data_IF_875992508178
#
_entry.id   IF_875992508178
#
_cell.length_a   1.000
_cell.length_b   1.000
_cell.length_c   1.000
_cell.angle_alpha   90.00
_cell.angle_beta   90.00
_cell.angle_gamma   90.00
#
_symmetry.space_group_name_H-M   'P 1'
#
loop_
_entity.id
_entity.type
_entity.pdbx_description
1 polymer ?
#
# COMPACT_ATOMS: atom_id res chain seq x y z
N UNK A 1 7.15 -20.58 -38.21
CA UNK A 1 6.70 -20.03 -37.26
C UNK A 1 7.43 -18.97 -36.32
N UNK A 2 8.74 -18.92 -36.37
CA UNK A 2 9.45 -17.41 -36.02
C UNK A 2 8.70 -16.28 -36.72
N UNK A 3 8.59 -15.63 -38.27
CA UNK A 3 8.20 -14.51 -38.70
C UNK A 3 7.06 -14.26 -37.75
N UNK A 4 6.18 -15.07 -38.01
CA UNK A 4 4.48 -14.79 -37.26
C UNK A 4 4.61 -14.49 -35.99
N UNK A 5 5.44 -15.31 -34.98
CA UNK A 5 5.51 -14.83 -33.36
C UNK A 5 6.03 -13.41 -33.11
N UNK A 6 7.16 -13.23 -33.93
CA UNK A 6 7.74 -11.81 -33.95
C UNK A 6 6.87 -10.85 -34.40
N UNK A 7 6.04 -11.42 -35.38
CA UNK A 7 4.86 -10.19 -36.08
C UNK A 7 4.00 -9.72 -34.85
N UNK A 8 3.72 -10.94 -34.30
CA UNK A 8 2.61 -10.50 -32.99
C UNK A 8 3.17 -10.09 -31.81
N UNK A 9 4.54 -10.22 -31.54
CA UNK A 9 4.69 -9.46 -30.14
C UNK A 9 4.91 -8.08 -30.55
N UNK A 10 5.20 -7.78 -31.67
CA UNK A 10 5.80 -6.30 -31.83
C UNK A 10 4.57 -5.57 -32.25
N UNK A 11 3.04 -6.07 -32.65
CA UNK A 11 1.78 -5.58 -32.51
C UNK A 11 1.48 -5.44 -31.31
N UNK A 12 1.41 -5.93 -29.83
CA UNK A 12 1.16 -5.87 -28.68
C UNK A 12 2.48 -5.24 -27.96
N UNK A 13 3.31 -4.63 -28.17
CA UNK A 13 4.17 -3.81 -27.47
C UNK A 13 3.53 -2.55 -28.33
N UNK A 14 2.76 -2.36 -29.15
CA UNK A 14 2.36 -1.32 -29.67
C UNK A 14 0.79 -0.45 -28.80
N UNK A 15 0.35 -1.62 -27.92
CA UNK A 15 -0.83 -1.72 -27.20
C UNK A 15 -0.90 -0.69 -26.26
N UNK A 16 -1.67 -0.11 -25.77
CA UNK A 16 -1.59 1.11 -24.69
C UNK A 16 -2.40 0.71 -23.44
N UNK A 17 -1.47 -0.17 -22.68
CA UNK A 17 -2.28 -1.23 -22.21
C UNK A 17 -1.08 -1.51 -20.60
N UNK A 18 -1.54 -2.36 -19.59
CA UNK A 18 -0.20 -2.31 -18.46
C UNK A 18 0.81 -2.82 -18.71
N UNK A 19 0.53 -3.66 -19.96
CA UNK A 19 1.90 -4.62 -20.18
C UNK A 19 2.83 -3.38 -20.59
N UNK A 20 2.15 -2.23 -21.15
CA UNK A 20 3.75 -1.56 -21.46
C UNK A 20 3.56 -0.55 -21.07
N UNK A 21 2.89 0.05 -19.98
CA UNK A 21 3.37 1.36 -19.10
C UNK A 21 4.47 1.19 -17.93
N UNK A 22 5.03 -0.11 -18.63
CA UNK A 22 6.87 0.08 -17.35
C UNK A 22 6.43 -0.32 -16.07
N UNK A 23 5.12 -1.44 -15.72
CA UNK A 23 5.08 -0.82 -14.24
C UNK A 23 5.96 -2.01 -13.45
N UNK A 24 7.13 -1.95 -12.97
CA UNK A 24 8.03 -2.89 -12.13
C UNK A 24 7.23 -4.21 -11.54
N UNK A 25 7.54 -5.03 -11.08
CA UNK A 25 7.26 -5.74 -10.22
C UNK A 25 8.16 -4.97 -8.87
N UNK A 26 9.26 -5.71 -8.99
CA UNK A 26 10.58 -5.60 -7.84
C UNK A 26 9.90 -3.93 -6.95
N UNK A 27 9.16 -3.20 -7.44
CA UNK A 27 8.99 -1.58 -7.39
C UNK A 27 7.60 -1.93 -6.18
N UNK A 28 7.19 -2.68 -5.98
CA UNK A 28 5.38 -2.75 -5.82
C UNK A 28 5.52 -3.88 -4.81
N UNK A 29 4.41 -3.95 -3.46
CA UNK A 29 4.05 -4.99 -2.81
C UNK A 29 3.26 -5.44 -3.44
N UNK A 30 2.70 -6.77 -4.29
CA UNK A 30 1.34 -6.93 -5.36
C UNK A 30 0.48 -7.85 -4.12
N UNK A 31 0.96 -8.02 -3.13
CA UNK A 31 0.56 -9.41 -2.32
C UNK A 31 -1.16 -8.18 -1.73
N UNK A 32 -0.01 -6.55 -1.15
CA UNK A 32 -1.02 -5.40 -0.83
C UNK A 32 -1.77 -4.63 -1.97
N UNK A 33 -1.33 -4.63 -2.91
CA UNK A 33 -2.14 -4.01 -4.25
C UNK A 33 -3.45 -5.06 -4.24
N UNK A 34 -3.04 -6.11 -4.60
CA UNK A 34 -3.98 -7.01 -5.12
C UNK A 34 -5.27 -7.27 -4.14
N UNK A 35 -4.97 -7.00 -2.49
CA UNK A 35 -5.99 -7.11 -1.52
C UNK A 35 -6.87 -5.15 -1.45
N UNK A 36 -6.09 -4.38 -1.83
CA UNK A 36 -6.29 -3.57 -1.89
C UNK A 36 -7.67 -3.28 -3.04
N UNK A 37 -6.89 -3.39 -4.40
CA UNK A 37 -7.97 -3.69 -5.57
C UNK A 37 -9.34 -4.55 -5.15
N UNK A 38 -8.88 -5.85 -4.73
CA UNK A 38 -10.01 -6.55 -4.19
C UNK A 38 -11.16 -6.29 -2.82
N UNK A 39 -10.53 -5.95 -1.83
CA UNK A 39 -11.43 -5.26 -0.80
C UNK A 39 -12.09 -3.88 -1.29
N UNK A 40 -11.61 -3.00 -2.21
CA UNK A 40 -12.64 -2.20 -2.66
C UNK A 40 -13.63 -2.74 -3.97
N UNK A 41 -13.25 -3.34 -4.58
CA UNK A 41 -13.86 -4.11 -5.54
C UNK A 41 -15.22 -4.77 -4.85
N UNK A 42 -15.02 -5.53 -3.36
CA UNK A 42 -16.00 -6.48 -2.85
C UNK A 42 -16.85 -5.11 -1.78
N UNK A 43 -16.14 -4.09 -1.78
CA UNK A 43 -17.58 -2.54 -1.55
C UNK A 43 -18.17 -1.47 -2.35
N UNK A 44 -17.70 -1.46 -3.44
CA UNK A 44 -18.44 -1.18 -4.72
C UNK A 44 -19.59 -1.17 -5.13
N UNK A 45 -20.42 -2.48 -4.32
CA UNK A 45 -21.59 -3.08 -4.63
C UNK A 45 -22.95 -2.44 -4.89
N UNK A 46 -22.68 -0.82 -4.44
CA UNK A 46 -24.37 -0.05 -4.41
C UNK A 46 -23.75 1.21 -4.81
N UNK A 47 -23.88 1.45 -6.25
CA UNK A 47 -24.04 2.62 -6.86
C UNK A 47 -22.88 3.37 -7.64
N UNK A 48 -21.74 3.12 -7.32
CA UNK A 48 -20.72 3.38 -8.07
C UNK A 48 -20.20 3.21 -9.61
N UNK A 49 -20.38 4.71 -10.53
CA UNK A 49 -20.41 5.00 -11.87
C UNK A 49 -19.31 3.40 -12.29
N UNK A 50 -19.48 3.04 -13.00
CA UNK A 50 -19.29 1.84 -13.92
C UNK A 50 -17.75 1.59 -14.63
N UNK A 51 -16.56 2.71 -15.02
CA UNK A 51 -15.60 2.73 -15.08
C UNK A 51 -14.61 2.67 -14.06
N UNK A 52 -14.81 2.60 -13.08
CA UNK A 52 -13.76 2.42 -11.67
C UNK A 52 -14.00 1.42 -11.61
N UNK A 53 -14.80 0.25 -11.51
CA UNK A 53 -14.66 -1.42 -11.42
C UNK A 53 -13.76 -1.62 -12.49
N UNK A 54 -14.48 -1.49 -14.29
CA UNK A 54 -13.07 -1.86 -14.93
C UNK A 54 -11.72 -1.73 -14.47
N UNK A 55 -11.37 -0.79 -14.54
CA UNK A 55 -10.32 -0.25 -14.23
C UNK A 55 -9.37 -0.75 -13.09
N UNK A 56 -10.06 -1.21 -12.14
CA UNK A 56 -9.48 -1.61 -10.97
C UNK A 56 -9.65 -3.16 -11.33
N UNK A 57 -10.43 -3.74 -12.07
CA UNK A 57 -10.25 -5.16 -12.59
C UNK A 57 -8.94 -5.44 -13.57
N UNK A 58 -9.00 -4.49 -14.86
CA UNK A 58 -7.68 -4.41 -15.83
C UNK A 58 -6.32 -4.41 -14.57
N UNK A 59 -6.17 -3.37 -13.56
CA UNK A 59 -4.78 -3.67 -12.77
C UNK A 59 -4.82 -4.85 -11.91
N UNK A 60 -6.18 -5.61 -11.60
CA UNK A 60 -6.46 -6.45 -11.03
C UNK A 60 -5.53 -7.81 -11.70
N UNK A 61 -5.68 -8.13 -12.84
CA UNK A 61 -5.54 -9.11 -13.83
C UNK A 61 -3.65 -8.75 -13.93
N UNK A 62 -3.41 -7.14 -13.92
CA UNK A 62 -1.75 -7.44 -14.62
C UNK A 62 -1.34 -7.85 -13.08
N UNK A 63 -1.32 -7.49 -12.14
CA UNK A 63 -0.97 -8.20 -11.56
C UNK A 63 -1.08 -9.74 -10.68
N UNK A 64 -1.92 -10.04 -11.16
CA UNK A 64 -2.38 -11.52 -10.95
C UNK A 64 -1.07 -12.41 -11.99
N UNK A 65 -1.08 -11.60 -13.26
CA UNK A 65 0.19 -12.37 -14.07
C UNK A 65 1.21 -11.81 -13.85
N UNK A 66 1.66 -10.02 -12.97
CA UNK A 66 3.29 -10.54 -12.39
C UNK A 66 3.65 -11.54 -11.27
N UNK A 67 2.35 -12.27 -10.79
CA UNK A 67 2.33 -13.17 -9.64
C UNK A 67 2.52 -14.81 -10.60
N UNK A 68 2.35 -14.54 -11.69
CA UNK A 68 2.31 -16.08 -12.36
C UNK A 68 1.04 -16.72 -12.60
N UNK A 69 -0.05 -16.08 -12.06
CA UNK A 69 -1.53 -16.57 -12.04
C UNK A 69 -2.37 -16.03 -13.55
N UNK A 70 -1.70 -16.25 -14.24
CA UNK A 70 -2.35 -15.72 -15.93
C UNK A 70 -3.75 -16.61 -16.08
N UNK A 71 -4.53 -17.96 -15.75
CA UNK A 71 -5.67 -17.68 -15.76
C UNK A 71 -6.54 -17.08 -15.16
N UNK A 72 -6.21 -16.68 -13.83
CA UNK A 72 -6.69 -15.59 -12.78
C UNK A 72 -6.68 -14.14 -13.60
N UNK A 73 -5.92 -14.08 -14.27
CA UNK A 73 -5.89 -12.64 -14.71
C UNK A 73 -6.95 -12.37 -15.88
N UNK A 74 -7.22 -13.41 -16.84
CA UNK A 74 -7.36 -13.47 -17.72
C UNK A 74 -9.25 -13.90 -17.20
N UNK A 75 -9.48 -14.39 -16.16
CA UNK A 75 -11.13 -14.68 -15.64
C UNK A 75 -11.04 -12.68 -15.21
N UNK A 76 -10.34 -11.81 -14.39
CA UNK A 76 -10.35 -11.08 -14.28
C UNK A 76 -10.39 -9.94 -15.58
N UNK A 77 -10.37 -9.97 -16.48
CA UNK A 77 -10.21 -9.17 -17.78
C UNK A 77 -11.50 -9.76 -18.56
N UNK A 78 -11.81 -11.00 -18.62
CA UNK A 78 -13.12 -11.50 -19.01
C UNK A 78 -14.82 -10.91 -18.25
N UNK A 79 -14.23 -10.47 -16.85
CA UNK A 79 -14.91 -9.80 -15.93
C UNK A 79 -14.97 -8.76 -16.15
N UNK A 80 -13.78 -7.76 -16.65
CA UNK A 80 -13.92 -6.60 -16.82
C UNK A 80 -14.27 -5.92 -18.06
N UNK A 81 -14.55 -6.94 -19.20
CA UNK A 81 -15.14 -6.76 -20.42
C UNK A 81 -16.64 -7.23 -20.14
N UNK A 82 -17.30 -8.51 -19.58
CA UNK A 82 -18.81 -8.09 -18.99
C UNK A 82 -19.36 -7.10 -18.93
N UNK A 83 -18.71 -5.81 -17.75
CA UNK A 83 -18.64 -4.39 -17.57
C UNK A 83 -19.21 -3.78 -18.29
N UNK A 84 -19.41 -4.03 -19.74
CA UNK A 84 -19.53 -2.92 -21.15
C UNK A 84 -20.72 -2.82 -20.99
N UNK A 85 -21.18 -1.86 -20.22
CA UNK A 85 -22.82 -1.41 -20.53
C UNK A 85 -22.76 -0.53 -21.42
N UNK A 86 -21.54 0.31 -22.06
CA UNK A 86 -21.90 1.87 -22.19
C UNK A 86 -20.64 2.23 -23.42
N UNK A 87 -20.16 0.70 -24.09
CA UNK A 87 -19.79 0.70 -25.04
C UNK A 87 -18.13 0.56 -25.43
N UNK A 88 -18.13 0.04 -26.79
CA UNK A 88 -16.77 -0.62 -26.82
C UNK A 88 -15.66 0.12 -26.88
N UNK A 89 -15.38 1.23 -27.37
CA UNK A 89 -14.62 2.38 -26.88
C UNK A 89 -14.18 2.34 -25.83
N UNK A 90 -14.74 2.38 -24.31
CA UNK A 90 -14.20 1.85 -23.54
C UNK A 90 -13.38 0.60 -22.76
N UNK A 91 -13.00 -0.08 -24.04
CA UNK A 91 -12.76 -1.65 -23.39
C UNK A 91 -11.06 -1.68 -24.09
N UNK A 92 -10.49 -0.39 -24.26
CA UNK A 92 -9.44 -0.43 -25.32
C UNK A 92 -8.14 -0.79 -24.15
N UNK A 93 -7.93 -0.56 -22.98
CA UNK A 93 -6.76 -1.01 -22.18
C UNK A 93 -7.53 -2.58 -22.02
N UNK A 94 -8.77 -3.03 -21.62
CA UNK A 94 -9.07 -4.22 -21.47
C UNK A 94 -8.95 -5.26 -22.59
N UNK A 95 -9.00 -4.92 -23.87
CA UNK A 95 -8.80 -5.62 -24.90
C UNK A 95 -6.78 -6.16 -25.31
N UNK A 96 -6.64 -4.81 -24.71
CA UNK A 96 -5.21 -4.41 -24.74
C UNK A 96 -4.08 -6.03 -23.79
N UNK A 97 -4.59 -5.78 -22.60
CA UNK A 97 -4.22 -6.61 -21.30
C UNK A 97 -4.98 -8.11 -21.78
N UNK A 98 -6.10 -8.25 -22.81
CA UNK A 98 -6.96 -9.16 -22.86
C UNK A 98 -5.68 -10.01 -24.16
N UNK A 99 -5.30 -9.62 -25.01
CA UNK A 99 -4.07 -9.88 -25.94
C UNK A 99 -2.56 -10.38 -25.66
N UNK A 100 -2.64 -9.21 -24.28
CA UNK A 100 -1.22 -10.03 -23.99
C UNK A 100 -1.39 -11.42 -22.84
N UNK A 101 -2.80 -11.00 -22.57
CA UNK A 101 -2.50 -12.28 -21.43
C UNK A 101 -2.83 -13.66 -22.38
N UNK A 102 -3.70 -13.84 -23.00
CA UNK A 102 -4.22 -14.62 -24.65
C UNK A 102 -2.73 -14.67 -25.22
N UNK A 103 -1.58 -14.10 -25.79
CA UNK A 103 -0.78 -15.00 -25.87
C UNK A 103 0.60 -15.48 -24.67
N UNK A 104 0.82 -14.87 -23.50
CA UNK A 104 1.21 -15.51 -22.59
C UNK A 104 0.60 -17.25 -22.04
N UNK A 105 -0.74 -17.38 -22.20
CA UNK A 105 -1.31 -18.56 -22.55
C UNK A 105 -1.16 -19.54 -23.57
N UNK A 106 -0.15 -18.86 -24.55
CA UNK A 106 -0.34 -20.01 -25.64
C UNK A 106 -1.23 -19.88 -26.85
N UNK A 107 -2.21 -18.96 -26.39
CA UNK A 107 -3.96 -18.69 -27.10
C UNK A 107 -3.93 -17.86 -27.94
N UNK A 108 -2.57 -17.73 -29.10
CA UNK A 108 -2.08 -16.13 -30.18
C UNK A 108 -3.31 -16.22 -30.77
N UNK A 109 -4.64 -16.90 -31.51
CA UNK A 109 -5.63 -16.98 -32.03
C UNK A 109 -6.40 -16.02 -31.23
N UNK A 110 -6.72 -15.89 -30.28
CA UNK A 110 -7.55 -14.93 -29.17
C UNK A 110 -7.06 -13.71 -29.02
N UNK A 111 -5.76 -13.69 -28.74
CA UNK A 111 -4.98 -12.60 -29.03
C UNK A 111 -4.79 -11.92 -30.19
N UNK A 112 -4.72 -12.18 -31.46
CA UNK A 112 -4.68 -11.69 -32.56
C UNK A 112 -6.41 -11.04 -33.09
N UNK A 113 -7.75 -11.92 -32.06
CA UNK A 113 -8.75 -11.50 -32.47
C UNK A 113 -8.84 -10.31 -31.31
N UNK A 114 -8.42 -9.76 -30.88
CA UNK A 114 -8.38 -8.48 -29.99
C UNK A 114 -7.72 -7.82 -29.97
N UNK A 115 -6.54 -7.93 -30.90
CA UNK A 115 -5.83 -6.89 -31.57
C UNK A 115 -6.54 -6.61 -33.11
N UNK A 116 -7.20 -7.21 -33.82
CA UNK A 116 -8.38 -6.78 -34.45
C UNK A 116 -9.48 -5.76 -34.41
N UNK A 117 -10.20 -6.29 -33.22
CA UNK A 117 -11.02 -5.10 -32.58
C UNK A 117 -10.29 -4.59 -31.89
N UNK A 118 -9.31 -3.83 -31.47
CA UNK A 118 -8.44 -2.82 -31.15
C UNK A 118 -7.86 -2.08 -32.83
N UNK A 119 -8.29 -2.30 -33.70
CA UNK A 119 -7.68 -1.77 -34.72
C UNK A 119 -9.22 -1.99 -35.16
N UNK A 120 -10.12 -2.41 -35.27
CA UNK A 120 -11.46 -1.65 -35.74
C UNK A 120 -12.07 -0.31 -34.92
N UNK A 121 -11.78 -0.39 -33.93
CA UNK A 121 -12.07 0.59 -32.59
C UNK A 121 -11.55 1.93 -33.13
N UNK A 122 -10.07 1.72 -33.55
CA UNK A 122 -9.05 3.08 -33.94
C UNK A 122 -9.60 3.20 -35.19
N UNK A 123 -10.06 2.59 -36.31
CA UNK A 123 -10.34 2.99 -37.85
C UNK A 123 -11.80 4.09 -37.60
N UNK A 124 -12.86 3.02 -36.65
CA UNK A 124 -13.79 3.83 -36.66
C UNK A 124 -13.94 5.40 -35.93
N UNK A 125 -13.00 5.52 -35.01
CA UNK A 125 -12.25 6.67 -34.04
C UNK A 125 -11.72 7.93 -34.98
N UNK A 126 -11.06 7.17 -35.80
CA UNK A 126 -10.15 8.00 -37.00
C UNK A 126 -11.26 8.58 -38.21
N UNK A 127 -12.53 7.95 -38.35
CA UNK A 127 -13.57 8.14 -39.31
C UNK A 127 -14.60 9.02 -38.89
N UNK A 128 -14.37 8.73 -37.37
CA UNK A 128 -15.57 10.26 -36.33
C UNK A 128 -14.95 11.34 -36.02
N UNK A 129 -13.36 11.38 -36.00
CA UNK A 129 -13.43 12.60 -35.23
C UNK A 129 -12.26 13.72 -35.85
N UNK A 130 -12.60 15.20 -36.08
CA UNK A 130 -11.13 15.80 -36.24
C UNK A 130 -10.86 16.38 -34.21
N UNK A 131 -10.39 14.96 -33.98
CA UNK A 131 -10.53 15.65 -32.44
C UNK A 131 -8.20 15.48 -32.19
N UNK A 132 -8.16 16.40 -31.25
CA UNK A 132 -6.27 16.68 -31.84
C UNK A 132 -5.91 15.69 -30.69
N UNK A 133 -6.51 14.64 -29.83
CA UNK A 133 -5.79 13.46 -29.20
C UNK A 133 -5.33 12.36 -30.20
N UNK A 134 -4.34 11.99 -29.66
CA UNK A 134 -3.31 10.87 -30.28
C UNK A 134 -3.85 9.24 -29.48
N UNK A 135 -4.26 9.79 -28.74
CA UNK A 135 -4.45 8.76 -27.61
C UNK A 135 -6.38 9.22 -27.22
N UNK A 136 -6.48 7.76 -26.56
CA UNK A 136 -8.06 8.49 -25.89
C UNK A 136 -8.20 8.70 -24.64
N UNK A 137 -9.20 9.55 -24.24
CA UNK A 137 -8.91 9.85 -22.97
C UNK A 137 -9.29 9.10 -21.73
N UNK A 138 -10.17 7.47 -21.93
CA UNK A 138 -9.96 6.85 -20.92
C UNK A 138 -8.55 5.96 -20.88
N UNK A 139 -8.19 5.82 -22.19
CA UNK A 139 -6.70 4.74 -22.08
C UNK A 139 -5.75 5.83 -21.13
N UNK A 140 -5.55 7.38 -21.38
CA UNK A 140 -5.05 7.91 -20.61
C UNK A 140 -5.41 8.48 -19.21
N UNK A 141 -6.66 8.35 -18.66
CA UNK A 141 -6.77 8.16 -17.47
C UNK A 141 -6.84 7.26 -16.70
N UNK A 142 -6.54 6.21 -17.52
CA UNK A 142 -6.39 4.46 -16.83
C UNK A 142 -5.05 4.54 -16.31
N UNK A 143 -4.04 4.90 -17.49
CA UNK A 143 -2.74 5.23 -17.03
C UNK A 143 -2.31 5.71 -16.00
N UNK A 144 -2.83 6.44 -16.37
CA UNK A 144 -2.10 7.75 -14.84
C UNK A 144 -2.80 7.23 -13.61
N UNK A 145 -3.64 6.75 -13.40
CA UNK A 145 -4.49 6.06 -12.40
C UNK A 145 -3.82 4.70 -11.96
N UNK A 146 -3.54 3.74 -13.26
CA UNK A 146 -2.24 2.39 -12.44
C UNK A 146 -1.01 3.08 -11.87
N UNK A 147 -0.58 4.05 -12.71
CA UNK A 147 0.76 4.45 -12.02
C UNK A 147 0.86 4.92 -10.86
N UNK A 148 -0.31 6.04 -10.45
CA UNK A 148 -0.93 6.09 -8.88
C UNK A 148 -0.97 5.18 -8.24
N UNK A 149 -1.45 4.40 -8.44
CA UNK A 149 -1.48 2.98 -7.50
C UNK A 149 -0.81 1.99 -7.21
N UNK A 150 0.01 1.83 -8.60
CA UNK A 150 0.93 0.52 -8.58
C UNK A 150 2.11 0.92 -7.17
N UNK A 151 2.99 1.89 -7.85
CA UNK A 151 4.12 2.32 -6.73
C UNK A 151 4.57 4.06 -6.18
N UNK A 152 4.76 4.19 -5.28
CA UNK A 152 5.30 5.13 -5.40
C UNK A 152 6.51 5.51 -6.25
N UNK A 153 7.31 4.89 -7.15
CA UNK A 153 8.05 5.29 -7.79
C UNK A 153 7.84 5.59 -8.95
N UNK A 154 6.28 5.69 -9.56
CA UNK A 154 5.60 6.27 -10.04
C UNK A 154 4.85 7.30 -10.03
N UNK A 155 5.15 8.00 -8.83
CA UNK A 155 3.89 9.25 -8.57
C UNK A 155 4.61 10.31 -9.66
N UNK A 156 5.51 10.45 -9.78
CA UNK A 156 5.90 11.57 -11.21
C UNK A 156 5.82 11.32 -12.51
N UNK A 157 5.54 10.12 -12.96
CA UNK A 157 5.37 9.87 -14.37
C UNK A 157 3.47 9.54 -13.94
N UNK A 158 2.78 9.62 -13.22
CA UNK A 158 1.35 10.01 -12.87
C UNK A 158 1.41 11.41 -12.82
N UNK A 159 1.36 12.06 -12.24
CA UNK A 159 1.69 13.52 -12.24
C UNK A 159 1.80 14.29 -13.35
N UNK A 160 2.56 13.82 -14.23
CA UNK A 160 3.20 14.76 -15.47
C UNK A 160 2.07 13.91 -16.37
N UNK A 161 1.58 12.22 -16.20
CA UNK A 161 0.25 12.03 -17.44
C UNK A 161 -0.76 13.40 -16.97
N UNK A 162 -1.17 13.22 -15.70
CA UNK A 162 -2.23 13.57 -15.51
C UNK A 162 -2.31 15.77 -15.84
N UNK A 163 -0.95 15.96 -15.63
CA UNK A 163 -0.92 17.26 -16.11
C UNK A 163 -0.90 17.29 -17.68
N UNK A 164 -0.39 16.55 -18.56
CA UNK A 164 -0.80 16.83 -20.44
C UNK A 164 -2.03 16.36 -20.41
N UNK A 165 -2.78 15.66 -19.36
CA UNK A 165 -3.86 15.78 -19.69
C UNK A 165 -5.09 17.12 -19.79
N UNK A 166 -4.25 17.72 -18.41
CA UNK A 166 -5.60 18.95 -17.92
C UNK A 166 -4.82 20.24 -19.34
N UNK A 167 -3.60 19.80 -19.65
CA UNK A 167 -3.70 21.25 -21.20
C UNK A 167 -4.43 20.99 -22.15
N UNK A 168 -5.41 19.92 -22.35
CA UNK A 168 -6.65 19.50 -23.14
C UNK A 168 -7.87 20.01 -22.70
N UNK A 169 -7.54 19.84 -21.52
CA UNK A 169 -9.42 20.17 -20.70
C UNK A 169 -8.87 20.35 -19.45
N UNK A 170 -8.60 21.70 -19.37
CA UNK A 170 -8.15 22.37 -17.84
C UNK A 170 -8.79 21.50 -16.78
N UNK A 171 -10.76 22.16 -17.05
CA UNK A 171 -11.32 21.82 -15.86
C UNK A 171 -12.21 20.59 -15.62
N UNK A 172 -11.46 19.73 -16.11
CA UNK A 172 -11.65 17.79 -16.14
C UNK A 172 -11.99 17.72 -14.26
N UNK A 173 -12.82 17.34 -13.70
CA UNK A 173 -12.96 16.96 -12.51
C UNK A 173 -12.09 15.76 -12.20
N UNK A 174 -11.63 14.88 -13.59
CA UNK A 174 -11.28 13.82 -12.80
C UNK A 174 -9.64 13.97 -12.11
N UNK A 175 -9.07 14.32 -13.50
CA UNK A 175 -7.68 14.73 -14.13
C UNK A 175 -6.90 15.60 -13.13
N UNK A 176 -7.90 16.81 -12.38
CA UNK A 176 -7.69 17.53 -11.11
C UNK A 176 -7.56 16.90 -10.36
N UNK A 177 -8.63 15.80 -9.99
CA UNK A 177 -8.65 14.66 -8.44
C UNK A 177 -7.02 14.43 -8.89
N UNK A 178 -6.50 13.33 -9.93
CA UNK A 178 -5.66 12.39 -9.99
C UNK A 178 -4.25 13.33 -9.82
N UNK A 179 -3.92 14.50 -10.22
CA UNK A 179 -2.72 15.58 -10.08
C UNK A 179 -2.95 15.75 -9.37
N UNK A 180 -3.88 16.80 -7.88
CA UNK A 180 -3.73 16.39 -6.69
C UNK A 180 -3.18 15.40 -6.22
N UNK A 181 -3.87 14.40 -5.78
CA UNK A 181 -3.51 13.28 -5.33
C UNK A 181 -2.07 12.75 -5.99
N UNK A 182 -1.27 13.04 -6.86
CA UNK A 182 -0.12 12.62 -7.09
C UNK A 182 0.67 13.74 -6.50
N UNK A 183 0.48 14.92 -6.64
CA UNK A 183 1.35 16.12 -6.02
C UNK A 183 1.35 15.80 -4.61
N UNK A 184 0.19 15.28 -3.88
CA UNK A 184 0.13 15.21 -2.20
C UNK A 184 0.66 13.78 -2.22
N UNK A 185 1.07 12.68 -2.66
CA UNK A 185 1.82 11.30 -2.62
C UNK A 185 3.14 11.77 -2.92
N UNK A 186 3.77 12.80 -4.04
CA UNK A 186 5.31 13.17 -4.48
C UNK A 186 5.38 14.09 -2.34
N UNK A 187 4.94 15.18 -2.80
CA UNK A 187 5.18 15.31 -1.11
C UNK A 187 5.15 14.90 0.09
N UNK A 188 4.37 13.89 -0.43
CA UNK A 188 4.32 13.12 1.19
C UNK A 188 5.58 11.88 1.35
N UNK A 189 6.39 11.74 0.22
CA UNK A 189 7.84 10.82 0.04
C UNK A 189 8.55 11.67 1.76
N UNK A 190 8.88 13.25 1.49
CA UNK A 190 9.48 13.85 2.19
C UNK A 190 8.97 13.06 3.79
N UNK A 191 10.08 12.36 4.74
CA UNK A 191 9.80 12.05 6.05
C UNK A 191 10.29 12.52 7.00
N UNK A 192 11.30 13.50 7.32
CA UNK A 192 11.57 14.37 7.77
C UNK A 192 10.90 15.75 8.21
N UNK A 193 10.66 15.77 9.21
CA UNK A 193 9.64 17.20 9.49
C UNK A 193 10.07 18.35 9.64
N UNK A 194 11.69 18.78 9.65
CA UNK A 194 12.06 20.20 8.78
C UNK A 194 11.86 20.16 7.49
N UNK A 195 11.78 19.34 6.67
CA UNK A 195 11.95 19.44 5.22
C UNK A 195 10.73 19.44 4.56
N UNK A 196 9.31 19.27 5.74
CA UNK A 196 7.77 19.15 5.24
C UNK A 196 7.55 20.79 4.61
N UNK A 197 6.53 20.49 3.70
CA UNK A 197 6.15 22.22 2.94
C UNK A 197 4.68 22.59 3.91
N UNK A 198 4.68 23.88 4.64
CA UNK A 198 3.87 24.74 5.22
C UNK A 198 2.67 23.87 4.34
N UNK A 199 1.23 24.35 5.01
CA UNK A 199 0.38 24.56 4.31
C UNK A 199 0.05 25.41 3.21
N UNK A 200 0.37 26.05 3.29
CA UNK A 200 0.34 27.71 2.30
C UNK A 200 1.23 27.72 1.37
N UNK A 201 2.32 26.82 1.35
CA UNK A 201 3.71 26.60 0.25
C UNK A 201 3.66 25.08 -0.75
N UNK A 202 2.25 24.41 -0.13
CA UNK A 202 1.85 23.40 -1.08
C UNK A 202 1.17 23.41 -1.95
N UNK A 203 1.72 22.97 -3.21
CA UNK A 203 1.27 23.65 -4.37
C UNK A 203 0.18 22.22 -4.78
N UNK A 204 0.35 21.00 -3.64
CA UNK A 204 -0.95 19.73 -3.50
C UNK A 204 -1.87 20.28 -2.45
N UNK A 205 -1.82 21.08 -1.60
CA UNK A 205 -3.16 22.12 -0.99
C UNK A 205 -3.54 23.05 -1.99
N UNK A 206 -3.15 23.53 -2.30
CA UNK A 206 -3.42 24.41 -3.76
C UNK A 206 -4.65 23.74 -4.76
N UNK A 207 -4.02 22.72 -5.18
CA UNK A 207 -4.43 21.82 -6.48
C UNK A 207 -5.78 21.30 -5.90
N UNK A 208 -5.73 20.74 -4.40
CA UNK A 208 -6.76 19.81 -3.45
C UNK A 208 -7.62 21.19 -3.31
N UNK A 209 -7.41 22.27 -2.97
CA UNK A 209 -8.57 23.24 -2.87
C UNK A 209 -9.12 23.98 -4.06
N UNK A 210 -8.46 23.78 -4.96
CA UNK A 210 -9.17 23.89 -6.55
C UNK A 210 -10.26 22.54 -7.33
N UNK A 211 -10.02 21.33 -7.06
CA UNK A 211 -10.76 19.95 -6.84
C UNK A 211 -12.13 20.57 -6.05
N UNK A 212 -12.07 21.18 -4.85
CA UNK A 212 -13.05 20.99 -4.20
C UNK A 212 -14.28 22.32 -4.83
N UNK A 213 -13.33 23.50 -5.47
CA UNK A 213 -14.03 24.42 -5.88
C UNK A 213 -14.96 24.04 -7.00
N UNK A 214 -14.40 22.95 -7.73
CA UNK A 214 -14.69 21.96 -9.20
C UNK A 214 -15.78 20.85 -8.74
N UNK A 215 -15.52 20.36 -7.31
CA UNK A 215 -16.10 19.08 -6.91
C UNK A 215 -16.61 19.05 -5.22
N UNK A 216 -17.82 19.71 -4.88
CA UNK A 216 -17.96 19.95 -3.74
C UNK A 216 -17.53 18.86 -2.56
N UNK A 217 -18.22 17.86 -3.67
CA UNK A 217 -18.35 16.24 -2.44
C UNK A 217 -17.12 15.47 -2.50
N UNK A 218 -16.10 15.81 -3.33
CA UNK A 218 -14.83 14.61 -3.29
C UNK A 218 -14.49 14.48 -1.86
N UNK A 219 -15.12 13.37 -1.26
CA UNK A 219 -14.51 13.22 0.24
C UNK A 219 -12.96 12.79 0.20
N UNK A 220 -12.55 12.02 -0.74
CA UNK A 220 -11.04 11.87 -0.69
C UNK A 220 -10.12 13.00 -0.28
N UNK A 221 -10.39 14.04 -1.57
CA UNK A 221 -9.78 15.58 -1.47
C UNK A 221 -9.58 16.13 0.15
N UNK A 222 -10.73 16.10 0.84
CA UNK A 222 -10.85 16.19 2.02
C UNK A 222 -9.95 15.43 2.71
N UNK A 223 -10.39 14.58 2.76
CA UNK A 223 -9.31 13.75 3.52
C UNK A 223 -7.71 13.99 3.47
N UNK A 224 -7.08 14.13 2.20
CA UNK A 224 -5.91 14.92 1.96
C UNK A 224 -5.58 16.05 2.95
N UNK A 225 -6.72 16.88 2.49
CA UNK A 225 -6.18 18.33 3.17
C UNK A 225 -6.57 18.18 4.45
N UNK A 226 -7.06 16.56 5.41
CA UNK A 226 -7.00 16.86 6.91
C UNK A 226 -5.98 16.28 7.17
N UNK A 227 -5.14 15.51 6.32
CA UNK A 227 -3.99 15.12 6.65
C UNK A 227 -2.54 15.96 6.33
N UNK A 228 -3.04 16.89 5.59
CA UNK A 228 -2.06 17.82 5.24
C UNK A 228 -1.46 18.67 6.44
N UNK A 229 -3.55 19.18 6.78
CA UNK A 229 -3.42 20.29 8.17
C UNK A 229 -2.77 19.23 9.40
N UNK A 230 -3.36 17.96 9.55
CA UNK A 230 -2.67 17.30 10.57
C UNK A 230 -0.74 17.02 10.76
N UNK A 231 -0.48 17.12 9.05
CA UNK A 231 1.10 16.89 9.18
C UNK A 231 1.40 18.57 9.41
N UNK A 232 1.08 19.55 9.37
CA UNK A 232 1.12 20.98 9.99
C UNK A 232 0.61 20.89 11.10
N UNK A 233 0.11 20.14 11.84
CA UNK A 233 0.26 20.47 13.52
C UNK A 233 -1.56 21.67 13.26
N UNK A 234 -2.29 21.81 12.80
CA UNK A 234 -3.73 22.05 12.07
C UNK A 234 -4.52 21.34 12.37
N UNK A 235 -4.53 20.69 13.84
CA UNK A 235 -5.91 19.37 14.03
C UNK A 235 -6.78 20.11 14.27
N UNK A 236 -7.54 21.30 14.09
CA UNK A 236 -8.77 21.69 14.49
C UNK A 236 -9.36 21.32 13.21
N UNK A 237 -8.60 22.24 12.09
CA UNK A 237 -8.96 21.20 11.04
C UNK A 237 -8.90 20.31 10.16
N UNK A 238 -8.23 19.74 10.60
CA UNK A 238 -7.84 18.08 10.51
C UNK A 238 -9.14 17.38 10.69
N UNK A 239 -9.61 17.74 11.79
CA UNK A 239 -10.97 17.18 12.57
C UNK A 239 -12.33 17.33 11.56
N UNK A 240 -11.89 18.54 10.99
CA UNK A 240 -12.80 19.44 10.38
C UNK A 240 -13.50 18.77 8.63
N UNK A 241 -12.17 18.72 8.00
CA UNK A 241 -11.97 17.70 7.04
C UNK A 241 -12.34 16.34 7.16
N UNK A 242 -12.04 15.55 8.25
CA UNK A 242 -12.01 14.05 8.14
C UNK A 242 -13.65 13.72 8.27
N UNK A 243 -13.92 14.47 9.14
CA UNK A 243 -15.68 14.34 9.76
C UNK A 243 -16.51 14.82 8.83
N UNK A 244 -16.52 15.62 8.27
CA UNK A 244 -16.94 15.92 6.57
C UNK A 244 -16.92 14.85 5.40
N UNK A 245 -15.76 14.46 5.08
CA UNK A 245 -15.10 13.11 4.30
C UNK A 245 -15.79 11.76 4.68
N UNK A 246 -16.27 11.57 6.20
CA UNK A 246 -16.98 10.59 6.47
C UNK A 246 -18.85 10.69 6.55
N UNK A 247 -18.72 11.98 6.53
CA UNK A 247 -20.50 12.18 5.98
C UNK A 247 -20.70 12.00 4.78
N UNK A 248 -19.63 12.04 3.93
CA UNK A 248 -19.87 12.51 2.18
C UNK A 248 -19.41 10.80 2.23
N UNK A 249 -18.96 10.12 2.43
CA UNK A 249 -18.62 9.03 2.35
C UNK A 249 -18.31 7.43 3.15
N UNK A 250 -19.48 7.90 3.90
CA UNK A 250 -19.59 6.94 5.37
C UNK A 250 -18.72 5.13 5.20
N UNK A 251 -18.83 4.98 3.46
CA UNK A 251 -18.66 3.38 3.32
C UNK A 251 -17.97 3.22 2.32
N UNK A 252 -17.12 3.88 2.10
CA UNK A 252 -15.73 3.90 1.02
C UNK A 252 -14.65 3.80 1.73
N UNK A 253 -14.14 2.59 1.70
CA UNK A 253 -13.32 1.88 2.58
C UNK A 253 -11.78 2.20 2.61
N UNK A 254 -11.54 3.21 1.50
CA UNK A 254 -10.35 3.89 1.53
C UNK A 254 -10.55 4.96 2.17
N UNK A 255 -11.41 6.16 2.27
CA UNK A 255 -11.91 7.21 2.89
C UNK A 255 -11.94 6.81 4.79
N UNK A 256 -12.66 5.74 5.04
CA UNK A 256 -12.91 5.16 6.88
C UNK A 256 -11.61 4.17 6.71
N UNK A 257 -10.77 3.68 6.20
CA UNK A 257 -9.21 3.00 6.71
C UNK A 257 -8.70 4.33 7.19
N UNK A 258 -8.19 5.57 6.04
CA UNK A 258 -7.64 6.61 6.20
C UNK A 258 -8.46 7.49 7.72
N UNK A 259 -9.32 7.95 7.43
CA UNK A 259 -10.24 8.44 8.86
C UNK A 259 -9.57 7.95 10.64
N UNK A 260 -10.01 6.64 9.88
CA UNK A 260 -9.59 5.46 11.39
C UNK A 260 -8.20 5.71 11.64
N UNK A 261 -7.59 5.54 10.74
CA UNK A 261 -5.74 6.02 11.16
C UNK A 261 -5.37 7.25 11.77
N UNK A 262 -6.44 8.43 11.13
CA UNK A 262 -6.18 9.87 11.73
C UNK A 262 -6.58 9.76 12.80
N UNK A 263 -7.93 9.52 13.51
CA UNK A 263 -8.52 9.13 15.00
C UNK A 263 -7.56 8.31 15.71
N UNK A 264 -6.96 7.67 15.23
CA UNK A 264 -5.77 6.49 16.10
C UNK A 264 -4.68 7.25 16.51
N UNK A 265 -4.26 7.90 15.80
CA UNK A 265 -2.88 8.93 15.85
C UNK A 265 -3.12 10.02 17.16
N UNK A 266 -4.64 10.94 16.63
CA UNK A 266 -5.28 11.87 18.08
C UNK A 266 -5.68 10.65 19.01
N UNK A 267 -5.25 10.00 18.82
CA UNK A 267 -6.11 8.88 20.27
C UNK A 267 -7.29 8.70 20.58
N UNK A 268 -8.23 9.14 19.57
CA UNK A 268 -9.55 9.35 19.86
C UNK A 268 -9.93 7.43 19.41
N UNK A 269 -9.85 6.61 19.89
CA UNK A 269 -9.89 5.46 19.49
C UNK A 269 -11.15 4.55 19.81
N UNK A 270 -12.43 5.41 20.52
CA UNK A 270 -13.58 5.04 20.29
C UNK A 270 -14.68 5.14 19.46
N UNK A 271 -14.25 6.66 18.71
CA UNK A 271 -14.14 6.97 17.89
C UNK A 271 -13.92 6.08 16.53
N UNK A 272 -12.75 5.90 16.39
CA UNK A 272 -11.59 5.01 15.42
C UNK A 272 -12.75 4.11 15.22
N UNK A 273 -12.79 2.88 16.37
CA UNK A 273 -13.21 1.42 16.66
C UNK A 273 -14.78 1.89 16.03
N UNK A 274 -15.77 2.82 16.65
CA UNK A 274 -17.15 2.97 16.38
C UNK A 274 -17.31 2.99 14.22
N UNK A 275 -16.29 4.13 14.15
CA UNK A 275 -16.07 4.05 12.46
C UNK A 275 -15.89 2.62 11.77
N UNK A 276 -15.03 2.08 12.40
CA UNK A 276 -14.11 0.90 11.50
C UNK A 276 -15.00 -0.34 11.58
N UNK A 277 -15.76 -0.57 13.39
CA UNK A 277 -16.69 -1.63 13.12
C UNK A 277 -17.75 -1.27 12.39
N UNK A 278 -18.34 -0.39 12.28
CA UNK A 278 -19.58 -0.32 10.99
C UNK A 278 -19.16 -0.56 9.82
N UNK A 279 -17.53 -0.12 9.29
CA UNK A 279 -17.83 -0.53 7.63
C UNK A 279 -17.28 -2.01 7.58
N UNK A 280 -16.74 -2.42 8.77
CA UNK A 280 -16.65 -4.64 9.12
C UNK A 280 -17.64 -4.86 8.76
N UNK A 281 -18.76 -4.53 8.84
CA UNK A 281 -20.29 -4.39 8.71
C UNK A 281 -20.55 -5.17 6.92
N UNK A 282 -19.56 -3.86 6.28
CA UNK A 282 -19.94 -4.09 5.01
C UNK A 282 -18.81 -4.85 4.01
N UNK A 283 -17.57 -4.96 5.19
CA UNK A 283 -16.58 -5.40 4.16
C UNK A 283 -16.12 -6.05 5.58
N UNK A 284 -16.75 -7.74 5.88
CA UNK A 284 -16.31 -8.16 6.36
C UNK A 284 -15.25 -9.46 6.56
N UNK A 285 -14.21 -9.23 5.14
CA UNK A 285 -13.63 -9.91 4.82
C UNK A 285 -12.32 -9.06 4.37
N UNK A 286 -12.38 -7.67 4.74
CA UNK A 286 -11.14 -7.10 4.86
C UNK A 286 -9.86 -7.46 6.13
N UNK A 287 -9.09 -7.90 5.23
CA UNK A 287 -7.89 -8.27 6.44
C UNK A 287 -7.48 -6.68 6.77
N UNK A 288 -7.49 -5.68 6.27
CA UNK A 288 -7.04 -4.56 6.22
C UNK A 288 -8.11 -3.93 7.25
N UNK A 289 -9.34 -3.82 7.45
CA UNK A 289 -10.67 -3.28 8.45
C UNK A 289 -9.49 -4.24 9.88
N UNK A 290 -9.39 -5.48 9.87
CA UNK A 290 -9.19 -6.16 10.92
C UNK A 290 -8.30 -6.16 11.24
N UNK A 291 -6.40 -5.58 10.70
CA UNK A 291 -5.63 -5.27 11.32
C UNK A 291 -5.82 -3.33 11.92
N UNK A 292 -6.30 -2.71 11.44
CA UNK A 292 -6.36 -1.57 12.12
C UNK A 292 -7.63 -1.79 13.13
N UNK A 293 -8.73 -2.65 13.39
CA UNK A 293 -9.45 -2.48 14.61
C UNK A 293 -8.76 -3.01 15.24
N UNK A 294 -7.69 -3.88 15.19
CA UNK A 294 -7.01 -4.68 16.47
C UNK A 294 -5.90 -3.47 16.97
N UNK A 295 -5.19 -2.79 15.90
CA UNK A 295 -4.34 -1.25 16.35
C UNK A 295 -5.10 -0.57 17.05
N UNK A 296 -6.53 -0.14 17.30
CA UNK A 296 -6.86 0.39 17.97
C UNK A 296 -7.27 0.02 18.93
N UNK A 297 -7.82 -1.51 18.86
CA UNK A 297 -7.67 -2.25 20.56
C UNK A 297 -6.81 -2.25 21.56
N UNK A 298 -5.42 -1.95 20.50
CA UNK A 298 -3.82 -2.29 21.45
C UNK A 298 -3.81 -0.83 21.70
N UNK A 299 -3.91 0.20 21.45
CA UNK A 299 -4.10 1.18 21.31
C UNK A 299 -4.24 2.54 22.60
N UNK A 300 -5.96 1.42 22.79
CA UNK A 300 -6.40 1.92 23.60
C UNK A 300 -6.19 1.19 25.06
N UNK A 301 -6.29 -0.08 25.02
CA UNK A 301 -5.40 -1.29 26.17
C UNK A 301 -4.21 0.00 26.54
N UNK A 302 -3.21 0.73 26.11
CA UNK A 302 -2.31 1.19 26.47
C UNK A 302 -2.48 2.53 26.91
N UNK A 303 -3.54 3.28 26.28
CA UNK A 303 -4.21 4.60 27.17
C UNK A 303 -4.80 4.08 28.68
N UNK A 304 -5.41 3.32 28.30
CA UNK A 304 -6.13 3.46 29.63
C UNK A 304 -5.14 2.79 31.13
N UNK A 305 -3.85 2.76 31.08
CA UNK A 305 -3.37 2.57 31.76
C UNK A 305 -3.25 1.15 32.17
N UNK A 306 -4.05 0.39 31.68
CA UNK A 306 -3.28 -1.21 32.01
C UNK A 306 -3.45 -1.65 30.58
N UNK A 307 -2.50 -2.11 30.48
CA UNK A 307 -1.91 -2.48 28.97
C UNK A 307 -2.33 -4.24 28.59
N UNK A 308 -2.46 -4.93 30.17
CA UNK A 308 -2.80 -5.99 30.08
C UNK A 308 -4.44 -6.44 30.27
N UNK A 309 -5.35 -5.56 29.78
CA UNK A 309 -6.78 -5.14 30.34
C UNK A 309 -7.38 -6.77 29.33
N UNK A 310 -7.75 -8.03 29.44
CA UNK A 310 -7.87 -8.69 28.98
C UNK A 310 -8.93 -9.26 27.79
N UNK A 311 -9.69 -7.72 28.34
CA UNK A 311 -11.19 -8.01 27.55
C UNK A 311 -10.41 -7.27 25.85
N UNK A 312 -9.31 -6.27 26.15
CA UNK A 312 -8.82 -5.43 24.89
C UNK A 312 -8.49 -6.13 24.43
N UNK A 313 -7.12 -6.60 24.94
CA UNK A 313 -6.37 -7.92 24.35
C UNK A 313 -6.89 -9.05 23.66
N UNK A 314 -7.91 -9.74 24.15
CA UNK A 314 -8.70 -10.76 23.33
C UNK A 314 -9.31 -9.94 22.02
N UNK A 315 -9.84 -9.32 22.36
CA UNK A 315 -10.55 -8.20 20.97
C UNK A 315 -9.14 -8.32 19.95
N UNK A 316 -8.30 -7.76 20.10
CA UNK A 316 -7.22 -7.31 19.46
C UNK A 316 -6.76 -8.48 18.36
N UNK A 317 -6.24 -9.77 19.98
CA UNK A 317 -6.11 -10.91 18.84
C UNK A 317 -6.84 -11.75 18.14
N UNK A 318 -8.52 -11.57 18.50
CA UNK A 318 -9.35 -12.16 17.10
C UNK A 318 -9.13 -11.12 16.14
N UNK A 319 -9.23 -9.92 16.28
CA UNK A 319 -8.78 -9.25 14.98
C UNK A 319 -7.91 -9.44 14.06
N UNK A 320 -6.36 -9.90 15.21
CA UNK A 320 -5.33 -10.51 14.27
C UNK A 320 -5.17 -11.65 13.78
N UNK A 321 -6.31 -12.68 14.03
CA UNK A 321 -6.41 -14.10 14.12
C UNK A 321 -7.25 -13.70 12.72
N UNK A 322 -8.59 -13.19 12.22
CA UNK A 322 -9.11 -12.72 11.70
C UNK A 322 -8.16 -12.22 10.43
N UNK A 323 -7.44 -11.56 10.64
CA UNK A 323 -6.54 -10.65 9.33
C UNK A 323 -5.69 -11.74 9.08
N UNK A 324 -5.48 -12.54 9.74
CA UNK A 324 -4.03 -13.77 9.02
C UNK A 324 -4.83 -14.43 8.22
N UNK A 325 -6.07 -15.24 8.79
CA UNK A 325 -6.47 -15.84 7.79
C UNK A 325 -6.97 -15.42 6.75
N UNK A 326 -7.73 -14.52 6.28
CA UNK A 326 -7.95 -13.16 5.12
C UNK A 326 -6.96 -13.17 4.53
N UNK A 327 -5.72 -12.88 5.17
CA UNK A 327 -4.47 -12.53 4.46
C UNK A 327 -3.44 -13.25 5.28
N UNK A 328 -2.58 -14.42 4.59
CA UNK A 328 -1.46 -15.21 5.26
C UNK A 328 -0.37 -14.75 4.90
N UNK A 329 -0.01 -13.96 3.70
CA UNK A 329 1.18 -13.72 3.12
C UNK A 329 1.88 -12.45 4.23
N UNK A 330 0.82 -11.49 4.72
CA UNK A 330 0.99 -10.29 5.36
C UNK A 330 1.62 -10.24 6.40
N UNK A 331 3.05 -10.57 6.88
CA UNK A 331 3.51 -10.92 7.78
C UNK A 331 3.50 -10.14 8.96
N UNK A 332 3.61 -8.89 9.27
CA UNK A 332 3.79 -8.17 9.90
C UNK A 332 2.77 -7.85 10.95
N UNK A 333 1.72 -8.15 10.96
CA UNK A 333 0.42 -8.06 11.63
C UNK A 333 0.72 -9.80 12.66
N UNK A 334 1.43 -10.84 11.68
CA UNK A 334 1.28 -12.01 12.22
C UNK A 334 2.58 -11.65 13.32
N UNK A 335 3.09 -11.35 13.00
CA UNK A 335 4.07 -11.09 14.21
C UNK A 335 3.69 -10.28 15.26
N UNK A 336 2.93 -9.37 14.79
CA UNK A 336 1.97 -8.74 16.03
C UNK A 336 0.92 -9.66 16.83
N UNK A 337 0.49 -10.49 16.29
CA UNK A 337 0.05 -11.62 16.96
C UNK A 337 0.84 -12.20 17.66
N UNK A 338 1.59 -12.99 17.27
CA UNK A 338 2.60 -13.70 18.52
C UNK A 338 3.17 -12.85 19.73
N UNK A 339 3.26 -11.00 19.10
CA UNK A 339 3.92 -10.47 20.70
C UNK A 339 1.83 -10.39 21.70
N UNK A 340 0.76 -10.63 21.18
CA UNK A 340 -0.17 -10.50 21.52
C UNK A 340 -0.16 -11.83 22.33
N UNK A 341 -0.24 -12.47 21.91
CA UNK A 341 -0.35 -13.86 22.69
C UNK A 341 0.74 -14.50 23.96
N UNK A 342 2.00 -13.45 24.07
CA UNK A 342 2.59 -13.49 24.86
C UNK A 342 2.17 -12.34 25.86
N UNK A 343 1.45 -11.81 25.91
CA UNK A 343 1.30 -10.39 26.67
C UNK A 343 -0.29 -10.93 27.04
N UNK A 344 -0.64 -11.87 26.71
CA UNK A 344 -1.76 -12.93 27.28
C UNK A 344 -1.74 -13.84 27.97
N UNK A 345 -0.22 -13.89 28.21
CA UNK A 345 0.85 -14.73 29.07
C UNK A 345 0.48 -16.52 28.31
N UNK A 346 0.28 -16.52 26.96
CA UNK A 346 0.27 -17.67 26.20
C UNK A 346 2.05 -17.90 25.63
N UNK A 347 2.54 -18.06 26.43
CA UNK A 347 3.67 -18.21 25.93
C UNK A 347 3.97 -19.26 24.60
N UNK A 348 3.43 -20.60 25.15
CA UNK A 348 3.19 -21.42 23.95
C UNK A 348 2.92 -21.33 22.56
N UNK A 349 1.35 -20.39 22.66
CA UNK A 349 1.20 -20.29 21.47
C UNK A 349 1.84 -19.00 20.42
N UNK A 350 2.51 -18.04 20.81
CA UNK A 350 3.10 -17.56 21.07
C UNK A 350 4.56 -17.62 20.44
N UNK A 351 5.56 -18.79 20.97
CA UNK A 351 6.36 -19.35 20.50
C UNK A 351 6.12 -20.24 19.19
N UNK A 352 5.17 -21.04 19.30
CA UNK A 352 5.01 -21.84 17.65
C UNK A 352 4.31 -20.54 16.97
N UNK A 353 3.79 -19.64 16.87
CA UNK A 353 3.36 -18.37 16.04
C UNK A 353 4.91 -17.66 15.47
N UNK A 354 6.23 -17.74 16.08
CA UNK A 354 7.39 -17.48 16.09
C UNK A 354 7.51 -18.47 15.38
N UNK A 355 7.91 -19.65 15.35
CA UNK A 355 8.53 -20.84 14.92
C UNK A 355 7.56 -21.07 13.00
N UNK A 356 6.05 -20.98 13.16
CA UNK A 356 5.60 -20.76 11.76
C UNK A 356 5.86 -20.21 11.13
N UNK A 357 6.13 -18.25 11.44
CA UNK A 357 6.51 -17.25 10.58
C UNK A 357 8.17 -17.77 10.16
N UNK A 358 9.23 -17.77 11.28
CA UNK A 358 10.59 -18.04 10.62
C UNK A 358 10.50 -19.26 9.75
N UNK A 359 9.68 -20.35 9.67
CA UNK A 359 9.82 -21.50 8.78
C UNK A 359 9.88 -21.04 7.25
N UNK A 360 9.29 -19.72 6.82
CA UNK A 360 8.34 -19.45 5.52
C UNK A 360 10.03 -19.47 4.81
N UNK A 361 9.70 -19.66 3.33
CA UNK A 361 10.67 -19.18 2.59
C UNK A 361 10.30 -17.87 1.96
N UNK A 362 9.40 -17.33 1.83
CA UNK A 362 8.44 -16.12 1.39
C UNK A 362 8.62 -14.64 2.20
N UNK A 363 9.55 -14.59 3.29
CA UNK A 363 9.99 -13.68 4.10
C UNK A 363 10.67 -12.72 4.21
N UNK A 364 10.29 -11.89 3.78
CA UNK A 364 11.01 -10.25 2.95
C UNK A 364 11.93 -10.20 4.06
N UNK A 365 13.32 -9.13 3.76
CA UNK A 365 14.19 -8.78 4.68
C UNK A 365 13.51 -7.46 5.83
N UNK A 366 12.87 -6.81 5.70
CA UNK A 366 11.97 -6.03 6.06
C UNK A 366 10.80 -7.16 7.38
N UNK A 367 10.78 -8.13 6.74
CA UNK A 367 9.29 -8.91 7.79
C UNK A 367 10.37 -9.63 8.70
N UNK A 368 11.75 -10.26 8.29
CA UNK A 368 12.68 -10.79 9.19
C UNK A 368 13.05 -9.68 9.86
N UNK A 369 13.59 -8.57 9.35
CA UNK A 369 14.27 -7.64 10.70
C UNK A 369 12.60 -7.22 11.90
N UNK A 370 11.43 -6.75 11.31
CA UNK A 370 10.12 -7.01 12.24
C UNK A 370 10.48 -7.84 13.36
N UNK A 371 10.19 -9.33 12.95
CA UNK A 371 10.25 -10.45 13.45
C UNK A 371 11.60 -10.45 14.45
N UNK A 372 12.85 -10.08 14.21
CA UNK A 372 13.87 -10.17 14.92
C UNK A 372 13.24 -9.36 15.92
N UNK A 373 13.27 -8.13 15.88
CA UNK A 373 13.18 -6.93 17.12
C UNK A 373 11.77 -7.44 17.76
N UNK A 374 10.67 -8.50 17.14
CA UNK A 374 9.82 -8.89 18.21
C UNK A 374 9.95 -9.86 18.90
N UNK A 375 10.39 -10.86 18.68
CA UNK A 375 11.05 -11.98 18.87
C UNK A 375 11.96 -11.84 20.37
N UNK A 376 12.89 -10.44 19.74
CA UNK A 376 13.62 -9.96 21.24
C UNK A 376 12.84 -9.40 22.02
N UNK A 377 11.75 -8.45 21.42
CA UNK A 377 10.99 -8.05 22.57
C UNK A 377 10.36 -9.28 23.43
N UNK A 378 9.64 -9.73 23.01
CA UNK A 378 9.22 -11.63 23.75
C UNK A 378 10.43 -11.88 24.79
N UNK A 379 11.60 -12.32 24.16
CA UNK A 379 12.39 -12.56 25.03
C UNK A 379 13.06 -11.81 26.36
N UNK A 380 12.87 -10.33 25.53
CA UNK A 380 13.35 -9.59 27.25
C UNK A 380 12.47 -9.46 28.19
N UNK A 381 11.12 -8.76 27.53
CA UNK A 381 9.71 -8.70 28.49
C UNK A 381 9.07 -10.03 29.02
N UNK A 382 9.25 -10.93 28.47
CA UNK A 382 8.27 -12.20 28.97
C UNK A 382 8.36 -13.37 29.37
N UNK A 383 10.00 -13.69 28.81
CA UNK A 383 10.72 -14.61 29.46
C UNK A 383 11.84 -14.35 30.09
N UNK A 384 11.65 -13.31 30.03
CA UNK A 384 13.84 -12.86 31.02
C UNK A 384 14.81 -13.38 30.59
N UNK A 385 14.67 -13.60 28.88
CA UNK A 385 16.24 -13.87 28.83
C UNK A 385 16.86 -12.69 28.07
N UNK A 386 17.64 -11.79 28.42
CA UNK A 386 18.31 -10.79 28.09
C UNK A 386 19.54 -11.12 26.69
N UNK A 387 20.14 -11.98 27.30
CA UNK A 387 21.20 -12.72 26.07
C UNK A 387 20.65 -12.96 25.05
N UNK A 388 19.13 -14.06 24.43
CA UNK A 388 18.43 -14.08 23.00
C UNK A 388 18.06 -12.86 22.69
N UNK A 389 17.66 -11.79 23.43
CA UNK A 389 16.93 -10.42 22.91
C UNK A 389 18.08 -9.55 22.36
N UNK A 390 18.96 -9.47 23.13
CA UNK A 390 20.34 -8.85 22.42
C UNK A 390 21.03 -9.44 21.39
N UNK A 391 20.74 -10.62 20.93
CA UNK A 391 21.23 -11.37 20.16
C UNK A 391 20.49 -11.04 18.87
N UNK A 392 19.13 -11.40 19.38
CA UNK A 392 18.16 -11.05 18.01
C UNK A 392 18.03 -9.37 17.27
N UNK A 393 18.02 -8.24 18.46
CA UNK A 393 18.59 -7.22 18.25
C UNK A 393 19.29 -6.54 17.20
N UNK A 394 20.81 -7.45 17.56
CA UNK A 394 21.68 -7.66 16.92
C UNK A 394 21.43 -8.04 15.24
N UNK A 395 21.02 -9.04 15.09
CA UNK A 395 20.44 -10.10 13.86
C UNK A 395 19.50 -9.16 13.24
N UNK A 396 18.54 -8.04 13.98
CA UNK A 396 17.96 -7.44 12.69
C UNK A 396 18.47 -6.08 12.91
N UNK A 397 19.48 -5.45 12.82
CA UNK A 397 20.57 -4.68 12.75
C UNK A 397 21.77 -4.71 11.58
N UNK A 398 21.46 -6.30 11.23
CA UNK A 398 22.19 -6.64 10.20
C UNK A 398 22.03 -6.48 9.32
N UNK A 399 20.63 -6.44 8.96
CA UNK A 399 19.36 -6.67 7.64
C UNK A 399 19.52 -4.80 7.67
N UNK A 400 20.65 -4.17 8.02
CA UNK A 400 20.67 -2.32 7.90
C UNK A 400 18.87 -1.39 7.73
N UNK A 401 19.48 -0.21 7.54
CA UNK A 401 18.36 0.40 7.82
C UNK A 401 17.31 0.31 6.48
N UNK A 402 16.66 -1.22 6.36
CA UNK A 402 15.64 -1.47 5.42
C UNK A 402 14.02 -0.84 5.75
N UNK A 403 13.76 -1.16 7.16
CA UNK A 403 12.72 -0.71 7.86
C UNK A 403 12.45 0.32 9.16
N UNK A 404 11.84 0.76 9.45
CA UNK A 404 11.39 1.49 10.77
C UNK A 404 12.56 0.50 11.70
N UNK A 405 12.37 -1.07 11.93
CA UNK A 405 12.84 -1.41 12.52
C UNK A 405 14.22 -1.97 13.41
N UNK A 406 15.36 -0.98 12.54
CA UNK A 406 16.21 -1.18 12.44
C UNK A 406 16.50 -0.05 13.42
N UNK A 407 15.80 0.87 13.56
CA UNK A 407 16.19 2.06 14.37
C UNK A 407 15.59 1.84 16.17
N UNK A 408 14.62 0.57 15.82
CA UNK A 408 13.73 0.21 17.35
C UNK A 408 14.80 -0.97 17.51
N UNK A 409 15.48 -1.46 17.18
CA UNK A 409 16.45 -2.88 17.83
C UNK A 409 17.90 -1.87 18.12
N UNK A 410 18.35 -0.87 17.06
CA UNK A 410 19.25 0.23 17.68
C UNK A 410 18.76 0.89 19.60
N UNK A 411 17.27 0.92 19.45
CA UNK A 411 17.09 2.05 20.53
C UNK A 411 16.98 0.96 21.63
N UNK A 412 16.19 -0.70 21.36
CA UNK A 412 16.63 -1.42 22.51
C UNK A 412 17.84 -2.54 23.10
N UNK A 413 18.87 -2.20 22.14
CA UNK A 413 20.19 -2.36 22.55
C UNK A 413 20.68 -1.42 23.47
N UNK A 414 20.50 0.03 23.04
CA UNK A 414 20.81 0.92 23.99
C UNK A 414 19.99 0.98 25.21
N UNK A 415 19.09 0.61 25.34
CA UNK A 415 18.28 0.76 26.61
C UNK A 415 19.02 -0.78 27.52
N UNK A 416 18.67 -1.79 26.70
CA UNK A 416 19.82 -2.57 27.70
C UNK A 416 21.26 -2.71 28.04
N UNK A 417 22.32 -1.24 27.32
CA UNK A 417 23.25 -1.15 27.79
C UNK A 417 22.98 -0.09 28.91
N UNK A 418 22.29 0.61 28.76
CA UNK A 418 22.40 1.88 29.62
C UNK A 418 22.00 1.08 31.37
N UNK A 419 20.55 0.37 30.68
CA UNK A 419 20.60 -0.51 32.36
C UNK A 419 21.81 -1.45 32.92
N UNK A 420 22.20 -2.17 31.99
CA UNK A 420 23.32 -2.97 32.63
C UNK A 420 24.42 -1.93 33.13
N UNK A 421 25.19 -0.81 32.30
CA UNK A 421 26.02 -0.06 33.14
C UNK A 421 25.80 0.66 34.60
N UNK A 422 24.01 1.08 34.55
CA UNK A 422 23.66 1.46 35.58
C UNK A 422 23.70 0.24 37.19
N UNK A 423 23.83 -0.76 36.61
CA UNK A 423 23.34 -2.23 37.70
C UNK A 423 24.99 -2.69 37.73
N UNK A 424 25.70 -2.80 36.90
CA UNK A 424 26.85 -4.12 36.77
C UNK A 424 28.59 -3.25 36.49
N UNK A 425 28.24 -2.21 35.98
CA UNK A 425 29.33 -1.49 35.57
C UNK A 425 29.87 -1.53 33.91
N UNK A 426 29.46 -3.14 33.17
CA UNK A 426 29.74 -3.36 32.36
C UNK A 426 28.76 -3.78 30.99
N UNK A 427 29.73 -3.98 29.89
CA UNK A 427 29.38 -4.37 28.33
C UNK A 427 28.89 -5.54 28.61
N UNK A 428 28.03 -6.55 29.21
CA UNK A 428 28.65 -7.90 28.27
C UNK A 428 28.04 -8.73 27.64
N UNK A 429 27.69 -7.86 26.57
CA UNK A 429 27.12 -8.22 25.39
C UNK A 429 27.77 -7.16 24.26
N UNK A 430 28.91 -6.18 24.48
CA UNK A 430 29.65 -5.95 23.67
C UNK A 430 28.45 -4.73 22.63
N UNK A 431 27.55 -4.25 23.24
CA UNK A 431 26.37 -3.79 22.51
C UNK A 431 27.51 -2.14 22.05
N UNK A 432 27.92 -1.70 22.93
CA UNK A 432 28.69 -0.03 22.24
C UNK A 432 29.33 -0.53 21.74
N UNK A 433 30.36 -1.53 21.06
CA UNK A 433 31.48 -2.23 20.16
C UNK A 433 30.79 -2.18 18.66
N UNK A 434 29.34 -3.25 19.10
CA UNK A 434 29.03 -3.39 17.70
C UNK A 434 27.59 -2.47 17.00
N UNK A 435 27.26 -1.37 17.95
CA UNK A 435 26.23 -0.03 17.60
C UNK A 435 27.52 1.04 17.29
N UNK A 436 28.55 0.94 17.22
CA UNK A 436 29.90 2.05 16.95
C UNK A 436 30.18 1.38 15.70
N UNK A 437 30.34 -0.05 14.97
CA UNK A 437 30.71 -0.26 13.87
C UNK A 437 30.15 0.18 13.04
N UNK A 438 28.59 0.36 13.16
CA UNK A 438 27.74 0.86 12.12
C UNK A 438 28.57 2.57 11.07
N UNK A 439 28.58 3.31 12.53
CA UNK A 439 28.95 4.24 12.49
C UNK A 439 30.41 4.55 11.41
N UNK A 440 31.10 3.18 12.07
CA UNK A 440 32.49 3.07 11.43
C UNK A 440 32.51 3.02 9.78
N UNK A 441 31.56 2.34 9.01
CA UNK A 441 31.36 1.95 7.81
C UNK A 441 31.89 0.55 7.87
N UNK A 442 32.02 -0.16 8.58
CA UNK A 442 32.85 -1.53 8.55
C UNK A 442 32.13 -2.69 7.94
N UNK A 443 31.12 -3.05 7.54
CA UNK A 443 30.08 -3.55 6.69
C UNK A 443 29.78 -2.95 5.60
N UNK A 444 30.24 -3.69 4.29
CA UNK A 444 30.17 -4.08 2.92
C UNK A 444 28.55 -3.95 2.68
N UNK A 445 27.84 -3.12 1.94
CA UNK A 445 26.47 -3.92 1.90
C UNK A 445 26.12 -4.70 0.60
N UNK A 446 27.28 -5.25 0.20
CA UNK A 446 27.60 -6.29 -0.88
C UNK A 446 27.20 -7.49 -0.33
N UNK A 447 27.44 -7.81 0.76
CA UNK A 447 27.90 -9.16 1.15
C UNK A 447 26.55 -9.38 2.04
N UNK A 448 25.30 -8.69 2.13
CA UNK A 448 23.96 -8.91 2.54
C UNK A 448 23.04 -9.69 1.13
N UNK A 449 23.44 -9.50 0.07
CA UNK A 449 22.53 -9.94 -1.12
C UNK A 449 21.48 -9.25 -1.35
N UNK A 450 21.91 -7.99 -1.17
CA UNK A 450 21.01 -6.04 -1.34
C UNK A 450 21.45 -5.40 -2.00
N UNK A 451 21.23 -5.03 -3.78
CA UNK A 451 21.77 -4.55 -4.57
C UNK A 451 21.22 -2.84 -4.16
N UNK A 452 22.41 -2.25 -3.63
CA UNK A 452 22.13 -0.77 -3.29
C UNK A 452 21.48 0.11 -3.89
N UNK A 453 20.32 0.37 -3.38
CA UNK A 453 19.70 1.72 -3.92
C UNK A 453 20.71 3.04 -3.06
N UNK A 454 21.74 3.61 -4.30
CA UNK A 454 22.30 4.34 -4.00
C UNK A 454 21.66 5.55 -4.16
N UNK A 455 21.26 6.49 -2.82
CA UNK A 455 20.73 7.69 -2.62
C UNK A 455 22.36 8.34 -2.97
N UNK A 456 22.86 8.76 -3.99
CA UNK A 456 23.93 9.91 -4.16
C UNK A 456 23.25 11.29 -3.35
N UNK A 457 23.88 11.94 -2.68
CA UNK A 457 23.83 12.81 -2.11
C UNK A 457 25.17 13.33 -2.74
N UNK A 458 24.75 15.16 -3.65
CA UNK A 458 25.94 15.67 -3.95
C UNK A 458 27.42 15.84 -3.01
#
# INVERSE_FOLDING_TARGET
MSDSENTLEKNLKKLQCHFTWELNKEQADLNLLEIKLRETLEVVQEGFEGNLKRHSLNLLAYIKHLKGEDKRALECLEKAERENAHGERLCIVTYGNLAWVCHHIGDDIRADGYIQKLEEIHKASATASTSVLLVPREVHSEKAWSLLKFSKHHYTRAKECFQEALQMEPEDKEWNSGFAFSLFRQEGLVTREDQRLSYEDSLAVKQLNYVLELNPDSAMTRVYLGLKCYKNRRNAEAWGYMRKALSLAPYDLSVVLKVGRFMKKEQSYDEALAVLLRMLQRAPNSSRLHHEIANNYRWRAKQSGDPHDQTLLKRCVFHLEEGARLNPTHIYPQVELAVRYSELKDNSKAMEKFQELWSRSDLKPSDRQAWHRMYGDVQLYHLGSERTAVNHYKEGMRLYNISTEWSQCRRRLLKVLRFNKERRGDDPYDIREFVDSFKRGVFNVEEAGVSTLTLGHP
#
